data_IF_244545740882
#
_entry.id   IF_244545740882
#
_cell.length_a   1.000
_cell.length_b   1.000
_cell.length_c   1.000
_cell.angle_alpha   90.00
_cell.angle_beta   90.00
_cell.angle_gamma   90.00
#
_symmetry.space_group_name_H-M   'P 1'
#
loop_
_entity.id
_entity.type
_entity.pdbx_description
1 polymer ?
#
# COMPACT_ATOMS: atom_id res chain seq x y z
N UNK A 1 22.36 -15.25 -39.16
CA UNK A 1 22.22 -14.34 -39.88
C UNK A 1 22.20 -13.12 -38.60
N UNK A 2 22.70 -12.54 -38.18
CA UNK A 2 23.80 -10.90 -38.38
C UNK A 2 22.55 -10.09 -39.14
N UNK A 3 22.53 -8.90 -38.83
CA UNK A 3 22.03 -7.38 -38.35
C UNK A 3 21.72 -7.40 -37.55
N UNK A 4 21.57 -6.09 -37.09
CA UNK A 4 22.74 -4.87 -36.82
C UNK A 4 22.04 -3.91 -35.80
N UNK A 5 23.00 -3.24 -35.00
CA UNK A 5 22.98 -2.51 -33.95
C UNK A 5 22.83 -1.06 -35.02
N UNK A 6 22.18 0.14 -34.45
CA UNK A 6 22.34 1.69 -34.76
C UNK A 6 22.69 2.23 -33.38
N UNK A 7 22.89 3.07 -33.09
CA UNK A 7 23.22 4.63 -32.47
C UNK A 7 22.64 5.09 -32.77
N UNK A 8 22.03 6.24 -31.89
CA UNK A 8 22.06 7.93 -32.33
C UNK A 8 22.07 8.65 -31.17
N UNK A 9 22.68 9.59 -30.54
CA UNK A 9 23.46 10.39 -29.50
C UNK A 9 23.07 11.51 -30.03
N UNK A 10 22.55 12.52 -29.06
CA UNK A 10 22.75 13.76 -28.46
C UNK A 10 21.96 14.41 -29.63
N UNK A 11 21.37 15.65 -29.16
CA UNK A 11 21.67 17.06 -29.17
C UNK A 11 21.08 17.71 -27.95
N UNK A 12 21.44 18.23 -27.00
CA UNK A 12 20.85 19.66 -26.29
C UNK A 12 21.27 20.56 -26.80
N UNK A 13 20.32 21.32 -27.05
CA UNK A 13 20.24 22.83 -27.42
C UNK A 13 19.31 23.86 -26.17
N UNK A 14 19.43 24.69 -25.76
CA UNK A 14 19.58 25.71 -24.65
C UNK A 14 18.93 26.77 -25.49
N UNK A 15 18.03 27.20 -25.28
CA UNK A 15 17.09 28.54 -25.83
C UNK A 15 16.58 29.56 -24.71
N UNK A 16 17.35 30.20 -23.87
CA UNK A 16 16.80 31.13 -22.68
C UNK A 16 15.82 32.07 -23.80
N UNK A 17 14.82 32.80 -23.45
CA UNK A 17 14.13 33.73 -23.39
C UNK A 17 13.41 34.61 -22.47
N UNK A 18 13.98 35.43 -22.02
CA UNK A 18 13.27 36.75 -20.98
C UNK A 18 12.16 37.07 -21.46
N UNK A 19 10.54 36.94 -21.10
CA UNK A 19 9.83 38.18 -21.09
C UNK A 19 9.35 38.53 -19.80
N UNK A 20 9.66 39.91 -19.22
CA UNK A 20 9.46 40.58 -18.38
C UNK A 20 8.15 41.04 -18.54
N UNK A 21 7.22 40.98 -17.59
CA UNK A 21 5.95 41.84 -17.34
C UNK A 21 5.45 42.16 -15.71
N UNK A 22 5.85 42.97 -15.35
CA UNK A 22 5.21 43.86 -14.07
C UNK A 22 3.81 43.95 -13.82
N UNK A 23 3.16 43.27 -12.75
CA UNK A 23 2.37 43.39 -12.36
C UNK A 23 2.14 43.54 -10.72
N UNK A 24 1.74 44.72 -10.02
CA UNK A 24 2.00 44.78 -8.48
C UNK A 24 1.71 43.56 -8.01
N UNK A 25 2.50 43.11 -6.72
CA UNK A 25 2.27 42.36 -5.66
C UNK A 25 1.68 43.24 -4.30
N UNK A 26 0.47 43.60 -4.19
CA UNK A 26 0.02 44.23 -2.82
C UNK A 26 0.58 43.13 -1.82
N UNK A 27 1.19 43.69 -0.57
CA UNK A 27 1.26 42.28 0.47
C UNK A 27 0.39 42.14 1.34
N UNK A 28 0.39 41.18 1.07
CA UNK A 28 -0.23 39.92 1.97
C UNK A 28 0.94 38.65 2.35
N UNK A 29 2.04 39.32 3.13
CA UNK A 29 3.64 38.52 3.47
C UNK A 29 3.68 38.20 4.86
N UNK A 30 2.90 39.00 5.84
CA UNK A 30 3.32 39.31 7.55
C UNK A 30 2.90 38.21 8.64
N UNK A 31 2.51 37.41 7.96
CA UNK A 31 1.35 36.50 8.68
C UNK A 31 1.51 35.22 8.84
N UNK A 32 2.42 34.50 7.57
CA UNK A 32 2.57 33.00 7.45
C UNK A 32 3.88 32.54 8.27
N UNK A 33 5.13 33.45 8.73
CA UNK A 33 6.40 33.39 9.03
C UNK A 33 5.84 32.95 10.31
N UNK A 34 5.16 34.07 11.05
CA UNK A 34 4.82 33.00 12.64
C UNK A 34 4.42 32.24 12.68
N UNK A 35 3.19 31.70 12.57
CA UNK A 35 2.65 30.39 12.63
C UNK A 35 3.63 29.14 12.01
N UNK A 36 4.44 29.43 11.14
CA UNK A 36 5.44 28.01 10.70
C UNK A 36 6.59 28.18 11.70
N UNK A 37 7.01 28.96 12.33
CA UNK A 37 7.80 29.31 13.64
C UNK A 37 7.27 28.71 15.19
N UNK A 38 6.20 29.26 15.39
CA UNK A 38 5.59 28.64 16.63
C UNK A 38 5.02 26.88 16.17
N UNK A 39 4.90 26.43 15.11
CA UNK A 39 4.27 25.01 14.39
C UNK A 39 5.79 24.37 14.88
N UNK A 40 7.02 24.86 14.32
CA UNK A 40 8.04 23.97 14.48
C UNK A 40 8.43 23.90 15.92
N UNK A 41 8.60 24.76 16.78
CA UNK A 41 9.34 24.94 17.74
C UNK A 41 8.16 24.32 18.72
N UNK A 42 6.73 23.83 18.34
CA UNK A 42 5.78 22.90 19.60
C UNK A 42 6.35 21.65 18.78
N UNK A 43 6.37 21.36 17.45
CA UNK A 43 6.40 20.17 17.38
C UNK A 43 8.08 19.61 17.77
N UNK A 44 8.91 20.40 17.90
CA UNK A 44 10.34 20.08 18.79
C UNK A 44 10.04 19.59 20.11
N UNK A 45 9.31 20.16 20.81
CA UNK A 45 8.98 20.48 22.55
C UNK A 45 8.35 19.19 22.51
N UNK A 46 7.29 18.82 21.59
CA UNK A 46 6.52 17.39 21.63
C UNK A 46 7.57 15.93 21.31
N UNK A 47 8.65 16.34 20.29
CA UNK A 47 9.47 15.42 20.05
C UNK A 47 10.08 15.55 21.49
N UNK A 48 10.62 16.36 21.80
CA UNK A 48 11.64 16.44 22.63
C UNK A 48 11.18 15.77 24.19
N UNK A 49 10.17 15.59 24.28
CA UNK A 49 8.99 15.12 25.74
C UNK A 49 8.85 13.37 25.24
N UNK A 50 8.97 12.79 24.08
CA UNK A 50 8.43 11.81 23.89
C UNK A 50 9.64 11.37 23.73
N UNK A 51 10.72 11.49 22.74
CA UNK A 51 12.05 10.72 23.41
C UNK A 51 13.15 10.91 23.96
N UNK A 52 12.85 11.88 25.46
CA UNK A 52 13.98 12.56 26.44
C UNK A 52 15.33 12.84 25.42
N UNK A 53 15.79 14.33 26.32
CA UNK A 53 16.44 15.32 25.59
C UNK A 53 17.70 14.53 25.42
N UNK A 54 18.36 14.52 24.01
CA UNK A 54 19.46 13.69 23.83
C UNK A 54 20.14 14.39 24.48
N UNK A 55 21.09 13.50 25.38
CA UNK A 55 22.23 13.91 26.37
C UNK A 55 23.44 15.02 25.94
N UNK A 56 24.08 15.46 26.54
CA UNK A 56 25.05 16.12 25.86
C UNK A 56 26.34 14.94 25.48
N UNK A 57 26.91 14.89 25.02
CA UNK A 57 28.31 13.96 24.82
C UNK A 57 29.64 14.01 25.92
N UNK A 58 29.11 14.96 26.75
CA UNK A 58 30.46 14.93 27.83
C UNK A 58 29.01 14.52 29.11
N UNK A 59 27.25 14.25 29.19
CA UNK A 59 26.84 14.09 30.37
C UNK A 59 26.54 12.56 29.89
N UNK A 60 26.62 12.00 31.43
CA UNK A 60 26.22 10.24 31.54
C UNK A 60 25.11 10.36 32.54
N UNK A 61 24.17 9.63 32.33
CA UNK A 61 23.02 8.90 33.07
C UNK A 61 23.74 8.26 34.27
N UNK A 62 23.57 8.79 35.16
CA UNK A 62 24.34 8.13 37.11
C UNK A 62 23.13 7.27 37.66
N UNK A 63 23.43 5.78 37.64
CA UNK A 63 22.18 5.56 38.86
C UNK A 63 22.45 6.00 40.09
N UNK A 64 21.09 6.55 40.96
CA UNK A 64 21.25 7.27 41.91
C UNK A 64 21.90 6.14 43.09
N UNK A 65 22.00 4.94 43.43
CA UNK A 65 22.91 4.56 44.20
C UNK A 65 24.77 4.51 44.36
N UNK A 66 25.13 4.68 42.96
CA UNK A 66 26.12 4.29 42.36
C UNK A 66 26.40 5.98 42.60
N UNK A 67 25.58 7.09 42.24
CA UNK A 67 25.68 8.95 43.01
C UNK A 67 26.08 8.92 44.14
N UNK A 68 24.94 7.83 44.92
CA UNK A 68 25.68 8.01 46.27
C UNK A 68 27.16 7.48 46.67
N UNK A 69 27.60 6.91 46.11
CA UNK A 69 28.84 6.31 46.33
C UNK A 69 28.96 5.01 47.53
N UNK A 70 27.46 4.48 47.57
CA UNK A 70 27.14 3.58 48.83
C UNK A 70 27.53 2.54 47.77
N UNK A 71 28.29 1.66 47.63
CA UNK A 71 28.46 0.41 46.72
C UNK A 71 27.54 -0.81 48.06
N UNK A 72 27.41 -0.55 49.34
CA UNK A 72 26.55 -1.63 50.06
C UNK A 72 25.43 -1.78 49.61
N UNK A 73 24.54 -0.95 48.98
CA UNK A 73 23.35 -0.73 48.33
C UNK A 73 22.92 -2.16 47.36
N UNK A 74 24.21 -2.71 46.90
CA UNK A 74 23.86 -3.82 45.98
C UNK A 74 24.70 -4.88 46.33
N UNK A 75 26.48 -4.39 47.01
CA UNK A 75 27.54 -5.63 46.73
C UNK A 75 27.18 -5.76 48.06
N UNK A 76 27.82 -6.87 48.61
CA UNK A 76 28.30 -7.32 50.00
C UNK A 76 29.49 -6.33 50.82
N UNK A 77 30.17 -5.97 50.37
CA UNK A 77 31.38 -5.02 50.25
C UNK A 77 31.36 -3.66 50.13
N UNK A 78 31.93 -2.67 51.14
CA UNK A 78 32.15 -1.46 50.00
C UNK A 78 33.14 -1.11 49.21
N UNK A 79 34.10 -2.08 48.87
CA UNK A 79 34.77 -2.39 47.59
C UNK A 79 34.58 -3.45 46.71
N UNK A 80 33.55 -3.82 45.93
CA UNK A 80 33.53 -4.44 45.30
C UNK A 80 34.85 -5.06 44.35
N UNK A 81 35.67 -5.78 44.50
CA UNK A 81 36.80 -6.24 43.35
C UNK A 81 36.09 -6.79 41.98
N UNK A 82 35.10 -7.70 42.56
CA UNK A 82 34.52 -8.43 41.41
C UNK A 82 33.07 -8.25 41.23
N UNK A 83 32.59 -8.14 39.83
CA UNK A 83 30.81 -7.86 39.77
C UNK A 83 30.38 -9.10 40.45
N UNK A 84 30.65 -10.26 41.06
CA UNK A 84 30.07 -11.41 41.52
C UNK A 84 29.64 -11.00 43.48
N UNK A 85 29.73 -9.99 43.72
CA UNK A 85 29.67 -9.86 45.42
C UNK A 85 28.10 -9.43 45.59
N UNK A 86 27.07 -9.65 44.60
CA UNK A 86 26.03 -9.02 45.14
C UNK A 86 25.34 -9.73 45.74
N UNK A 87 24.28 -8.65 47.11
CA UNK A 87 23.45 -9.56 48.25
C UNK A 87 22.34 -10.33 47.80
N UNK A 88 21.61 -10.14 46.55
CA UNK A 88 20.67 -11.18 45.98
C UNK A 88 21.04 -11.33 44.40
N UNK A 89 20.42 -12.41 43.76
CA UNK A 89 21.06 -12.44 42.07
C UNK A 89 19.99 -11.57 41.49
N UNK A 90 19.92 -11.17 40.78
CA UNK A 90 19.04 -10.72 39.43
C UNK A 90 17.67 -11.23 39.18
N UNK A 91 16.56 -10.87 39.15
CA UNK A 91 16.10 -9.89 39.05
C UNK A 91 15.73 -9.05 40.69
N UNK A 92 16.01 -9.89 41.83
CA UNK A 92 15.84 -9.82 43.02
C UNK A 92 16.00 -8.46 43.32
N UNK A 93 17.40 -8.56 43.18
CA UNK A 93 18.34 -7.45 43.76
C UNK A 93 17.60 -5.91 42.94
N UNK A 94 17.52 -5.97 42.19
CA UNK A 94 16.68 -5.03 41.23
C UNK A 94 15.44 -4.26 41.65
N UNK A 95 14.56 -5.54 41.99
CA UNK A 95 13.13 -5.20 42.60
C UNK A 95 12.95 -5.22 43.88
N UNK A 96 13.99 -4.77 44.55
CA UNK A 96 14.30 -3.89 45.86
C UNK A 96 13.37 -2.81 45.80
N UNK A 97 13.73 -2.06 44.60
CA UNK A 97 13.78 -0.41 44.25
C UNK A 97 12.72 -0.45 42.95
N UNK A 98 12.95 -1.27 41.91
CA UNK A 98 12.50 -1.06 40.51
C UNK A 98 11.17 -1.83 40.63
N UNK A 99 10.02 -1.27 40.34
CA UNK A 99 8.69 -2.72 40.33
C UNK A 99 9.00 -3.26 38.93
N UNK A 100 8.71 -4.57 39.24
CA UNK A 100 8.74 -5.94 38.58
C UNK A 100 8.50 -5.56 37.24
N UNK A 101 9.34 -6.62 35.98
CA UNK A 101 9.12 -6.28 34.74
C UNK A 101 8.98 -7.05 33.52
N UNK A 102 8.62 -8.52 34.75
CA UNK A 102 8.44 -9.85 34.35
C UNK A 102 6.55 -9.87 34.57
N UNK A 103 6.05 -9.04 34.91
CA UNK A 103 4.41 -9.30 35.22
C UNK A 103 3.22 -9.77 34.00
N UNK A 104 3.76 -9.98 32.59
CA UNK A 104 3.10 -10.24 31.56
C UNK A 104 2.76 -11.86 31.18
N UNK A 105 2.00 -12.20 30.29
CA UNK A 105 1.96 -13.34 29.55
C UNK A 105 3.53 -14.03 28.68
N UNK A 106 3.95 -12.68 28.31
CA UNK A 106 4.76 -12.68 27.14
C UNK A 106 6.27 -12.37 27.88
N UNK A 107 7.27 -12.56 28.44
CA UNK A 107 8.40 -11.88 29.08
C UNK A 107 9.56 -12.13 28.14
N UNK A 108 10.20 -11.15 28.00
CA UNK A 108 11.45 -11.13 27.12
C UNK A 108 12.21 -12.26 27.38
N UNK A 109 13.45 -13.01 27.10
CA UNK A 109 13.83 -14.23 27.42
C UNK A 109 15.00 -13.03 28.75
N UNK A 110 15.82 -12.03 28.06
CA UNK A 110 17.04 -11.68 29.30
C UNK A 110 16.07 -11.22 30.53
N UNK A 111 14.89 -10.47 30.38
CA UNK A 111 14.20 -10.27 31.34
C UNK A 111 13.44 -11.02 32.83
N UNK A 112 13.04 -12.20 31.64
CA UNK A 112 12.84 -13.48 32.63
C UNK A 112 14.13 -14.74 33.41
N UNK A 113 15.53 -14.25 32.79
CA UNK A 113 16.37 -14.68 33.01
C UNK A 113 17.18 -13.92 34.26
N UNK A 114 16.40 -12.79 34.79
CA UNK A 114 17.32 -11.79 35.03
C UNK A 114 18.69 -11.02 34.79
N UNK A 115 18.78 -11.32 33.76
CA UNK A 115 20.00 -10.68 32.67
C UNK A 115 19.51 -8.85 32.72
N UNK A 116 19.42 -8.35 33.56
CA UNK A 116 19.16 -6.84 33.33
C UNK A 116 20.10 -6.27 32.64
N UNK A 117 21.37 -6.58 33.31
CA UNK A 117 22.79 -5.95 32.63
C UNK A 117 23.13 -5.92 31.53
N UNK A 118 22.34 -7.40 30.47
CA UNK A 118 22.90 -7.55 29.08
C UNK A 118 22.30 -5.89 28.60
N UNK A 119 21.34 -5.40 28.98
CA UNK A 119 20.91 -4.15 28.14
C UNK A 119 21.09 -2.80 29.28
N UNK A 120 21.12 -2.99 30.37
CA UNK A 120 21.39 -1.80 31.24
C UNK A 120 22.67 -1.62 31.47
N UNK A 121 23.43 -0.81 32.22
CA UNK A 121 24.62 -0.68 33.36
C UNK A 121 24.11 -0.13 34.18
N UNK A 122 24.23 -0.65 35.32
CA UNK A 122 23.76 -0.45 36.95
C UNK A 122 24.52 0.53 37.48
N UNK A 123 25.47 1.29 36.94
CA UNK A 123 26.56 2.42 37.56
C UNK A 123 26.18 3.25 36.75
N UNK A 124 26.58 3.52 35.59
CA UNK A 124 26.61 4.78 34.65
C UNK A 124 26.39 4.42 33.20
N UNK A 125 25.89 5.26 31.95
CA UNK A 125 26.18 5.11 31.22
C UNK A 125 25.97 6.48 30.07
N UNK A 126 27.01 6.51 28.93
CA UNK A 126 26.64 7.75 28.16
C UNK A 126 24.81 7.87 27.23
N UNK A 127 24.37 6.69 27.92
CA UNK A 127 22.81 6.79 27.33
C UNK A 127 21.72 6.80 27.84
N UNK A 128 20.51 7.45 27.68
CA UNK A 128 19.29 7.23 28.30
C UNK A 128 19.17 5.96 28.97
N UNK A 129 18.30 6.26 30.12
CA UNK A 129 18.20 5.09 30.95
C UNK A 129 19.23 3.88 31.10
N UNK A 130 19.97 4.34 31.41
CA UNK A 130 21.41 3.42 31.57
C UNK A 130 21.68 2.62 30.36
N UNK A 131 21.44 2.55 29.00
CA UNK A 131 21.66 1.51 28.21
C UNK A 131 23.44 1.49 28.15
N UNK A 132 22.93 0.21 28.09
CA UNK A 132 25.04 -0.11 27.07
C UNK A 132 25.11 0.01 25.37
N UNK A 133 24.02 1.26 25.01
CA UNK A 133 24.18 1.01 22.99
C UNK A 133 23.35 2.32 23.30
N UNK A 134 24.32 2.91 22.13
CA UNK A 134 23.67 4.17 22.03
C UNK A 134 22.13 4.16 21.26
N UNK A 135 22.06 3.54 20.31
CA UNK A 135 20.86 2.90 19.48
C UNK A 135 19.70 2.13 20.41
N UNK A 136 18.31 1.91 20.55
CA UNK A 136 17.79 1.06 20.67
C UNK A 136 17.91 -0.43 19.46
N UNK A 137 18.35 -0.11 18.16
CA UNK A 137 17.98 -1.22 17.01
C UNK A 137 19.64 -1.41 17.24
N UNK A 138 20.97 -0.94 17.55
CA UNK A 138 22.33 -1.78 17.84
C UNK A 138 21.84 -2.26 18.91
N UNK A 139 21.40 -2.05 19.72
CA UNK A 139 21.11 -3.25 21.47
C UNK A 139 20.06 -3.90 21.23
N UNK A 140 19.53 -3.81 19.90
CA UNK A 140 18.46 -4.77 20.32
C UNK A 140 19.06 -6.26 19.04
N UNK A 141 20.05 -5.49 18.11
CA UNK A 141 20.19 -6.84 16.89
C UNK A 141 21.87 -6.82 17.54
N UNK A 142 22.17 -6.74 18.63
CA UNK A 142 23.27 -7.31 18.98
C UNK A 142 23.13 -8.95 19.29
N UNK A 143 22.29 -9.19 19.72
CA UNK A 143 21.19 -10.60 20.20
C UNK A 143 20.64 -10.65 18.70
N UNK A 144 19.95 -9.97 17.90
CA UNK A 144 19.08 -10.57 17.30
C UNK A 144 19.51 -10.01 15.73
N UNK A 145 20.45 -11.11 15.27
CA UNK A 145 21.67 -10.59 14.61
C UNK A 145 20.40 -11.23 13.15
N UNK A 146 19.73 -11.77 12.72
CA UNK A 146 18.48 -11.78 11.58
C UNK A 146 17.81 -10.90 11.16
N UNK A 147 17.77 -10.44 12.59
CA UNK A 147 17.07 -8.45 12.13
C UNK A 147 18.16 -7.68 11.91
N UNK A 148 19.54 -7.29 12.12
CA UNK A 148 20.48 -7.05 12.00
C UNK A 148 20.74 -6.99 10.21
N UNK A 149 20.92 -8.19 9.47
CA UNK A 149 20.80 -8.65 8.29
C UNK A 149 19.61 -8.12 7.77
N UNK A 150 18.75 -8.22 8.50
CA UNK A 150 17.45 -7.58 7.65
C UNK A 150 17.48 -6.22 7.06
N UNK A 151 17.48 -5.77 8.61
CA UNK A 151 17.60 -3.83 8.18
C UNK A 151 18.77 -3.28 7.02
N UNK A 152 20.29 -4.20 6.75
CA UNK A 152 20.90 -3.49 6.17
C UNK A 152 20.89 -4.02 4.68
N UNK A 153 19.81 -5.52 4.57
CA UNK A 153 19.75 -5.67 3.13
C UNK A 153 18.60 -5.72 2.35
N UNK A 154 17.41 -5.42 2.96
CA UNK A 154 15.70 -4.94 2.92
C UNK A 154 16.34 -3.60 1.97
N UNK A 155 15.22 -3.54 0.89
CA UNK A 155 15.16 -2.32 0.03
C UNK A 155 14.38 -1.10 0.54
N UNK A 156 12.99 -1.58 1.40
CA UNK A 156 11.79 -0.78 1.70
C UNK A 156 11.91 -1.20 3.45
N UNK A 157 12.39 -0.34 4.10
CA UNK A 157 12.43 -0.44 5.61
C UNK A 157 11.00 0.36 5.66
N UNK A 158 10.27 -0.03 6.74
CA UNK A 158 9.13 0.71 7.20
C UNK A 158 9.40 1.61 8.27
N UNK A 159 9.52 2.93 8.56
CA UNK A 159 10.40 3.72 8.90
C UNK A 159 9.68 3.60 10.32
N UNK A 160 9.10 3.22 11.14
CA UNK A 160 9.11 3.18 12.83
C UNK A 160 9.89 2.22 12.96
N UNK A 161 10.54 1.28 12.23
CA UNK A 161 11.32 0.11 12.03
C UNK A 161 13.06 0.65 12.13
N UNK A 162 13.26 1.55 11.53
CA UNK A 162 14.02 3.06 11.34
C UNK A 162 15.00 3.09 12.13
N UNK A 163 13.58 3.57 13.31
CA UNK A 163 13.89 4.52 14.10
C UNK A 163 13.91 3.81 15.42
N UNK A 164 13.36 2.93 15.87
CA UNK A 164 13.39 2.23 17.04
C UNK A 164 12.25 0.93 17.26
N UNK A 165 12.79 -0.38 17.20
CA UNK A 165 12.05 -1.58 17.48
C UNK A 165 11.12 -1.62 18.70
N UNK A 166 11.26 -0.53 20.01
CA UNK A 166 10.29 -0.17 20.69
C UNK A 166 8.98 0.55 20.33
N UNK A 167 8.95 1.19 19.07
CA UNK A 167 7.55 1.79 18.65
C UNK A 167 6.44 0.74 18.56
N UNK A 168 7.01 -0.72 18.05
CA UNK A 168 6.29 -1.61 18.79
C UNK A 168 6.20 -2.80 19.84
N UNK A 169 7.38 -3.10 20.50
CA UNK A 169 7.75 -3.87 21.17
C UNK A 169 8.05 -3.28 22.34
N UNK A 170 7.56 -3.65 23.79
CA UNK A 170 7.98 -3.53 24.75
C UNK A 170 9.25 -4.51 25.14
N UNK A 171 10.32 -4.08 25.50
CA UNK A 171 11.54 -4.74 25.58
C UNK A 171 11.77 -5.90 27.01
N UNK A 172 10.44 -5.75 28.13
CA UNK A 172 10.83 -6.31 29.06
C UNK A 172 9.35 -7.12 28.88
N UNK A 173 8.03 -6.79 28.61
CA UNK A 173 6.85 -8.16 29.07
C UNK A 173 5.80 -7.23 28.38
N UNK A 174 5.06 -7.86 27.72
CA UNK A 174 3.83 -7.51 27.43
C UNK A 174 2.75 -8.94 27.04
N UNK A 175 1.40 -8.38 27.16
CA UNK A 175 0.64 -9.05 27.06
C UNK A 175 -0.11 -9.79 25.45
N UNK A 176 0.85 -8.80 24.55
CA UNK A 176 0.97 -9.94 23.20
C UNK A 176 1.97 -10.51 22.84
N UNK A 177 1.86 -11.75 22.19
CA UNK A 177 2.92 -12.39 21.32
C UNK A 177 3.87 -11.65 20.63
N UNK A 178 5.31 -11.72 20.86
CA UNK A 178 6.21 -11.02 20.35
C UNK A 178 6.40 -10.08 21.31
N UNK A 179 6.60 -9.78 22.77
CA UNK A 179 6.20 -7.99 23.28
C UNK A 179 5.36 -6.90 22.58
N UNK A 180 4.27 -7.35 22.31
CA UNK A 180 3.74 -6.48 20.87
C UNK A 180 2.71 -5.47 21.81
N UNK A 181 2.96 -4.04 21.96
CA UNK A 181 2.13 -2.96 22.66
C UNK A 181 0.33 -3.58 22.56
N UNK A 182 0.55 -3.75 21.28
CA UNK A 182 -1.16 -3.93 20.78
C UNK A 182 -0.94 -5.80 19.97
N UNK A 183 -2.72 -5.97 19.73
CA UNK A 183 -2.66 -7.21 19.18
C UNK A 183 -1.74 -7.07 17.63
N UNK A 184 -1.21 -8.19 17.08
CA UNK A 184 -0.16 -8.23 16.30
C UNK A 184 -1.28 -8.26 14.71
N UNK A 185 -2.35 -8.54 14.67
CA UNK A 185 -2.50 -8.65 13.12
C UNK A 185 -3.49 -7.59 12.69
N UNK A 186 -3.62 -6.03 13.58
CA UNK A 186 -4.04 -5.19 13.11
C UNK A 186 -4.37 -4.37 14.23
N UNK A 187 -4.40 -4.31 15.32
CA UNK A 187 -4.85 -3.24 16.06
C UNK A 187 -3.26 -2.42 16.04
N UNK A 188 -2.24 -3.42 16.62
CA UNK A 188 -0.74 -2.52 16.39
C UNK A 188 -0.39 -1.33 14.70
N UNK A 189 -0.97 -2.09 14.23
CA UNK A 189 -0.98 -1.39 13.08
C UNK A 189 -1.88 0.13 12.84
N UNK A 190 -3.26 -0.29 13.30
CA UNK A 190 -4.10 0.86 13.96
C UNK A 190 -4.08 2.02 14.69
N UNK A 191 -2.98 2.04 15.39
CA UNK A 191 -1.84 2.75 16.42
C UNK A 191 -1.70 4.07 15.54
N UNK A 192 -0.71 3.72 14.64
CA UNK A 192 -0.74 5.12 13.85
C UNK A 192 -1.42 5.25 12.42
N UNK A 193 -1.71 3.99 11.68
CA UNK A 193 -2.05 4.34 10.39
C UNK A 193 -4.18 4.50 10.63
N UNK A 194 -4.19 5.51 11.49
CA UNK A 194 -5.39 6.21 11.61
C UNK A 194 -6.46 6.37 10.91
N UNK A 195 -5.79 6.82 9.16
CA UNK A 195 -6.45 7.09 8.08
C UNK A 195 -7.03 5.54 7.58
N UNK A 196 -6.36 4.68 7.68
CA UNK A 196 -6.74 3.36 7.62
C UNK A 196 -7.72 2.24 8.43
N UNK A 197 -7.92 3.06 9.80
CA UNK A 197 -8.59 2.49 10.79
C UNK A 197 -9.74 2.94 10.49
N UNK A 198 -9.95 4.58 10.06
CA UNK A 198 -11.26 5.50 9.46
C UNK A 198 -12.16 4.64 8.51
N UNK A 199 -11.22 4.73 7.39
CA UNK A 199 -11.26 4.26 6.45
C UNK A 199 -12.01 2.86 6.02
N UNK A 200 -11.53 2.10 6.95
CA UNK A 200 -11.99 0.28 7.29
C UNK A 200 -13.35 0.48 8.09
N UNK A 201 -13.72 1.42 8.76
CA UNK A 201 -15.02 1.49 9.25
C UNK A 201 -15.74 2.14 8.96
N UNK A 202 -15.37 2.66 7.77
CA UNK A 202 -16.94 3.64 6.75
C UNK A 202 -17.13 2.91 5.96
N UNK A 203 -16.08 2.17 4.85
CA UNK A 203 -16.22 1.24 3.84
C UNK A 203 -17.63 0.53 3.69
N UNK A 204 -18.08 0.61 2.57
CA UNK A 204 -19.64 -0.74 2.37
C UNK A 204 -18.92 -1.90 2.08
N UNK A 205 -18.42 -1.91 1.17
CA UNK A 205 -17.42 -3.18 0.99
C UNK A 205 -16.55 -3.51 1.36
N UNK A 206 -15.87 -4.11 2.75
CA UNK A 206 -14.40 -4.30 3.23
C UNK A 206 -13.75 -5.56 2.28
N UNK A 207 -12.46 -5.38 2.14
CA UNK A 207 -12.05 -6.86 1.35
C UNK A 207 -11.77 -8.33 2.69
N UNK A 208 -12.60 -9.26 2.17
CA UNK A 208 -12.11 -9.97 3.57
C UNK A 208 -11.00 -10.50 3.48
N UNK A 209 -10.08 -10.11 3.07
CA UNK A 209 -8.35 -10.77 3.42
C UNK A 209 -8.27 -9.90 4.58
N UNK A 210 -8.64 -8.45 5.29
CA UNK A 210 -8.51 -8.01 6.33
C UNK A 210 -9.37 -8.47 7.94
N UNK A 211 -10.24 -8.89 7.47
CA UNK A 211 -10.88 -10.28 8.66
C UNK A 211 -10.10 -11.69 8.50
N UNK A 212 -9.00 -11.72 7.56
CA UNK A 212 -8.80 -13.13 8.02
C UNK A 212 -7.78 -13.48 9.32
N UNK A 213 -7.05 -14.45 9.58
CA UNK A 213 -6.50 -14.68 10.52
C UNK A 213 -5.26 -13.84 10.87
N UNK A 214 -4.59 -13.91 9.81
CA UNK A 214 -3.70 -12.54 9.75
C UNK A 214 -4.11 -11.25 9.48
N UNK A 215 -5.00 -10.89 8.77
CA UNK A 215 -5.13 -9.48 8.83
C UNK A 215 -4.53 -8.67 7.80
N UNK A 216 -3.76 -7.30 8.18
CA UNK A 216 -2.71 -6.68 7.55
C UNK A 216 -1.59 -7.82 6.90
N UNK A 217 -1.38 -8.33 7.48
CA UNK A 217 -0.12 -9.43 7.30
C UNK A 217 -0.41 -10.45 6.43
N UNK A 218 -1.50 -10.71 5.77
CA UNK A 218 -2.05 -11.56 4.79
C UNK A 218 -1.36 -10.93 3.42
N UNK A 219 -0.80 -9.57 3.05
CA UNK A 219 -0.38 -8.62 2.21
C UNK A 219 1.02 -7.80 2.98
N UNK A 220 1.19 -7.46 3.83
CA UNK A 220 2.45 -6.92 4.46
C UNK A 220 3.59 -7.40 5.22
N UNK A 221 4.36 -7.06 5.46
CA UNK A 221 5.59 -6.92 6.50
C UNK A 221 5.85 -6.19 7.51
N UNK A 222 5.53 -6.19 8.51
CA UNK A 222 5.64 -4.74 8.84
C UNK A 222 6.62 -4.08 9.13
N UNK A 223 7.73 -5.11 8.87
CA UNK A 223 9.66 -4.72 9.22
C UNK A 223 9.58 -3.90 8.06
N UNK A 224 9.53 -4.32 6.96
CA UNK A 224 9.56 -3.90 5.24
C UNK A 224 9.47 -4.94 4.43
N UNK A 225 10.05 -4.72 3.24
CA UNK A 225 9.88 -5.87 2.60
C UNK A 225 10.89 -5.52 1.15
N UNK A 226 11.03 -6.10 0.09
CA UNK A 226 11.90 -5.76 -1.47
C UNK A 226 11.13 -5.11 -1.80
N UNK A 227 9.93 -4.82 -1.53
CA UNK A 227 8.59 -4.18 -2.42
C UNK A 227 8.21 -2.76 -2.07
N UNK A 228 7.67 -2.08 -2.88
CA UNK A 228 7.02 -0.70 -2.14
C UNK A 228 5.99 -1.39 -1.47
N UNK A 229 5.31 -0.46 -0.03
CA UNK A 229 4.13 -0.63 0.76
C UNK A 229 4.22 -2.05 1.33
N UNK A 230 5.62 -2.15 1.53
CA UNK A 230 5.96 -3.47 2.24
C UNK A 230 5.50 -4.79 2.01
N UNK A 231 5.05 -4.69 0.36
CA UNK A 231 3.95 -6.62 -0.13
C UNK A 231 5.27 -7.33 -0.08
N UNK A 232 4.17 -8.35 0.29
CA UNK A 232 5.55 -9.58 0.49
C UNK A 232 5.28 -10.14 -0.51
N UNK A 233 5.07 -9.97 -1.99
CA UNK A 233 5.08 -10.79 -3.08
C UNK A 233 5.84 -9.75 -4.32
N UNK A 234 6.24 -9.92 -5.57
CA UNK A 234 6.99 -9.28 -6.29
C UNK A 234 6.30 -8.11 -6.83
N UNK A 235 4.86 -8.59 -7.46
CA UNK A 235 3.73 -7.82 -7.79
C UNK A 235 2.37 -8.20 -6.95
N UNK A 236 1.96 -7.16 -7.36
CA UNK A 236 0.00 -7.08 -6.71
C UNK A 236 -0.39 -8.41 -7.50
N UNK A 237 -0.50 -8.37 -8.43
CA UNK A 237 -0.76 -9.56 -9.55
C UNK A 237 -0.60 -11.26 -8.36
N UNK A 238 0.98 -11.46 -8.44
CA UNK A 238 1.18 -12.54 -7.65
C UNK A 238 0.49 -12.70 -6.32
N UNK A 239 0.55 -10.91 -5.74
CA UNK A 239 -0.15 -11.17 -4.37
C UNK A 239 -1.89 -11.43 -4.36
N UNK A 240 -2.66 -11.32 -5.36
CA UNK A 240 -3.66 -11.41 -5.40
C UNK A 240 -4.03 -12.88 -5.80
N UNK A 241 -3.18 -13.08 -6.65
CA UNK A 241 -3.55 -14.24 -7.12
C UNK A 241 -3.10 -15.71 -6.41
N UNK A 242 -2.83 -15.27 -4.83
CA UNK A 242 -2.52 -16.15 -3.97
C UNK A 242 -3.89 -16.50 -3.75
N UNK A 243 -5.30 -15.84 -3.35
CA UNK A 243 -6.07 -16.28 -3.24
C UNK A 243 -7.77 -16.41 -4.35
N UNK A 244 -7.06 -15.31 -5.28
CA UNK A 244 -7.97 -15.46 -6.65
C UNK A 244 -7.26 -16.41 -7.66
N UNK A 245 -7.10 -17.59 -7.03
CA UNK A 245 -6.86 -18.35 -8.01
C UNK A 245 -8.09 -19.60 -7.79
N UNK A 246 -8.94 -19.47 -7.14
CA UNK A 246 -10.00 -20.17 -7.08
C UNK A 246 -11.82 -19.51 -6.71
N UNK A 247 -12.91 -19.79 -6.89
CA UNK A 247 -13.91 -19.33 -7.04
C UNK A 247 -14.40 -19.03 -5.52
N UNK A 248 -14.34 -17.67 -4.68
CA UNK A 248 -14.60 -17.37 -3.53
C UNK A 248 -15.87 -16.77 -3.44
N UNK A 249 -16.51 -17.08 -2.54
CA UNK A 249 -18.09 -16.90 -1.97
C UNK A 249 -18.02 -15.29 -1.12
N UNK A 250 -18.74 -14.19 -1.15
CA UNK A 250 -18.64 -13.49 -0.30
C UNK A 250 -19.90 -13.78 0.93
N UNK A 251 -19.16 -12.96 1.92
CA UNK A 251 -19.98 -13.57 3.23
C UNK A 251 -21.26 -13.61 3.05
N UNK A 252 -21.76 -12.79 3.06
CA UNK A 252 -23.04 -12.07 3.59
C UNK A 252 -24.16 -12.88 2.19
N UNK A 253 -24.00 -12.68 1.19
CA UNK A 253 -24.61 -12.81 0.44
C UNK A 253 -24.47 -13.87 -0.88
N UNK A 254 -23.67 -14.68 -0.05
CA UNK A 254 -22.85 -16.35 -0.96
C UNK A 254 -22.69 -16.11 -2.37
N UNK A 255 -22.29 -14.76 -2.71
CA UNK A 255 -22.47 -14.54 -4.18
C UNK A 255 -21.12 -15.27 -4.42
N UNK A 256 -20.90 -16.00 -5.58
CA UNK A 256 -19.70 -16.45 -6.10
C UNK A 256 -18.84 -15.59 -7.12
N UNK A 257 -17.80 -15.01 -6.45
CA UNK A 257 -16.54 -14.24 -7.35
C UNK A 257 -16.03 -15.78 -8.12
N UNK A 258 -15.91 -14.77 -9.29
CA UNK A 258 -14.86 -15.43 -10.90
C UNK A 258 -13.12 -16.13 -10.04
N UNK A 259 -12.73 -16.94 -10.46
CA UNK A 259 -11.50 -17.41 -10.25
C UNK A 259 -10.66 -16.75 -11.49
N UNK A 260 -10.61 -15.95 -10.64
CA UNK A 260 -9.35 -14.31 -11.93
C UNK A 260 -8.12 -15.50 -12.43
N UNK A 261 -7.40 -16.22 -11.61
CA UNK A 261 -6.53 -16.86 -12.00
C UNK A 261 -6.54 -17.54 -13.43
N UNK A 262 -7.61 -18.29 -13.28
CA UNK A 262 -8.01 -19.35 -14.39
C UNK A 262 -8.93 -18.61 -15.54
N UNK A 263 -9.24 -17.08 -15.30
CA UNK A 263 -10.10 -16.19 -16.50
C UNK A 263 -8.67 -15.80 -17.11
N UNK A 264 -7.72 -15.13 -16.02
CA UNK A 264 -6.78 -14.76 -16.95
C UNK A 264 -5.81 -15.90 -17.84
N UNK A 265 -5.91 -17.12 -17.31
CA UNK A 265 -5.27 -18.30 -18.02
C UNK A 265 -5.81 -18.78 -19.31
N UNK A 266 -7.04 -18.27 -19.23
CA UNK A 266 -8.35 -19.16 -20.02
C UNK A 266 -8.17 -17.81 -21.53
N UNK A 267 -7.52 -16.37 -21.35
CA UNK A 267 -7.69 -15.50 -22.12
C UNK A 267 -6.56 -14.67 -21.75
N UNK A 268 -5.77 -15.01 -22.89
CA UNK A 268 -4.32 -14.21 -22.70
C UNK A 268 -4.26 -13.24 -23.11
N UNK A 269 -4.77 -12.46 -24.06
CA UNK A 269 -5.23 -10.82 -24.13
C UNK A 269 -4.99 -9.66 -23.17
N UNK A 270 -4.34 -9.76 -21.58
CA UNK A 270 -4.67 -9.09 -21.08
C UNK A 270 -4.55 -7.20 -21.24
N UNK A 271 -5.59 -6.64 -20.25
CA UNK A 271 -6.09 -5.22 -20.23
C UNK A 271 -4.29 -4.52 -19.89
N UNK A 272 -3.93 -3.49 -20.13
CA UNK A 272 -2.83 -3.11 -19.93
C UNK A 272 -2.37 -3.31 -18.43
N UNK A 273 -2.88 -3.03 -17.38
CA UNK A 273 -2.84 -3.04 -15.83
C UNK A 273 -2.35 -4.32 -15.36
N UNK A 274 -3.16 -5.38 -15.82
CA UNK A 274 -3.24 -6.94 -15.69
C UNK A 274 -1.65 -6.93 -15.86
N UNK A 275 -1.46 -6.75 -17.33
CA UNK A 275 0.05 -6.85 -18.26
C UNK A 275 0.91 -6.12 -16.95
N UNK A 276 0.96 -5.41 -16.49
CA UNK A 276 1.93 -4.90 -15.71
C UNK A 276 1.85 -5.02 -14.05
N UNK A 277 1.31 -6.30 -13.66
CA UNK A 277 0.53 -6.46 -12.68
C UNK A 277 0.22 -5.85 -11.68
N UNK A 278 -0.38 -5.14 -12.43
CA UNK A 278 -0.86 -3.55 -10.79
C UNK A 278 -2.64 -3.96 -11.19
N UNK A 279 -3.24 -5.03 -9.99
CA UNK A 279 -4.55 -5.07 -10.08
C UNK A 279 -4.95 -4.16 -9.39
N UNK A 280 -4.25 -2.64 -8.75
CA UNK A 280 -4.52 -1.92 -7.55
C UNK A 280 -4.55 -0.84 -8.37
N UNK A 281 -4.66 -0.87 -9.76
CA UNK A 281 -4.50 0.39 -10.66
C UNK A 281 -6.30 0.54 -10.87
N UNK A 282 -6.86 -0.47 -10.48
CA UNK A 282 -8.83 -0.39 -10.38
C UNK A 282 -9.34 -0.02 -9.31
N UNK A 283 -8.78 -1.65 -8.38
CA UNK A 283 -9.37 -1.69 -7.39
C UNK A 283 -8.71 -0.98 -5.94
N UNK A 284 -9.36 -1.33 -4.87
CA UNK A 284 -8.84 -0.32 -3.29
C UNK A 284 -9.18 -2.08 -2.82
N UNK A 285 -7.46 -2.22 -2.65
CA UNK A 285 -7.33 -4.02 -1.49
C UNK A 285 -8.10 -3.69 -0.16
N UNK A 286 -8.17 -2.48 0.43
CA UNK A 286 -8.35 -2.73 1.91
C UNK A 286 -10.32 -2.08 1.48
N UNK A 287 -11.01 -2.13 0.33
CA UNK A 287 -12.16 -1.95 0.40
C UNK A 287 -12.94 -0.12 -0.18
N UNK A 288 -13.83 -0.26 -0.42
CA UNK A 288 -14.58 0.84 -1.16
C UNK A 288 -16.08 0.70 -1.09
N UNK A 289 -16.71 1.57 -1.16
CA UNK A 289 -18.09 2.09 -1.82
C UNK A 289 -18.27 1.53 -3.21
N UNK A 290 -17.43 1.04 -3.41
CA UNK A 290 -18.02 1.18 -5.40
C UNK A 290 -18.04 -0.52 -5.70
N UNK A 291 -18.72 -1.11 -6.48
CA UNK A 291 -18.73 -2.32 -6.86
C UNK A 291 -17.17 -2.99 -7.17
N UNK A 292 -17.44 -4.18 -6.49
CA UNK A 292 -16.14 -4.87 -6.74
C UNK A 292 -14.62 -4.23 -5.78
N UNK A 293 -14.88 -3.06 -4.88
CA UNK A 293 -14.16 -2.73 -4.71
C UNK A 293 -13.08 -1.96 -5.68
N UNK A 294 -13.93 -1.06 -6.19
CA UNK A 294 -13.23 -0.38 -7.48
C UNK A 294 -12.97 0.99 -6.76
N UNK A 295 -11.87 1.88 -7.26
CA UNK A 295 -11.51 3.16 -7.16
C UNK A 295 -12.90 3.80 -7.17
N UNK A 296 -13.49 4.17 -8.12
CA UNK A 296 -14.28 4.90 -9.14
C UNK A 296 -15.38 3.58 -9.47
N UNK A 297 -16.57 4.72 -9.33
CA UNK A 297 -17.62 3.94 -10.25
C UNK A 297 -17.58 2.99 -11.58
N UNK A 298 -18.27 2.48 -11.47
CA UNK A 298 -18.34 1.14 -12.93
C UNK A 298 -19.71 0.90 -13.11
N UNK A 299 -20.18 0.82 -14.57
CA UNK A 299 -21.65 0.71 -14.99
C UNK A 299 -22.02 -1.18 -14.37
N UNK A 300 -22.73 -1.09 -13.57
CA UNK A 300 -23.62 -1.86 -13.07
C UNK A 300 -24.38 -2.77 -13.52
N UNK A 301 -25.14 -2.50 -14.79
CA UNK A 301 -26.04 -2.66 -15.59
C UNK A 301 -25.54 -2.61 -17.04
N UNK A 302 -26.23 -3.61 -17.78
CA UNK A 302 -26.33 -3.55 -19.47
C UNK A 302 -26.57 -1.99 -20.20
N UNK A 303 -27.22 -1.09 -19.67
CA UNK A 303 -28.42 -0.07 -20.15
C UNK A 303 -27.72 0.81 -18.90
N UNK A 304 -26.88 1.47 -19.29
CA UNK A 304 -26.84 2.86 -18.32
C UNK A 304 -26.16 3.93 -18.89
N UNK A 305 -26.60 5.06 -18.19
CA UNK A 305 -25.88 6.58 -19.04
C UNK A 305 -24.36 7.04 -18.79
N UNK A 306 -23.81 7.11 -19.59
CA UNK A 306 -22.37 7.18 -20.12
C UNK A 306 -22.53 8.68 -19.04
N UNK A 307 -21.26 8.18 -17.96
CA UNK A 307 -20.57 9.05 -17.03
C UNK A 307 -19.26 9.51 -16.81
N UNK A 308 -18.90 10.28 -17.83
CA UNK A 308 -17.78 10.75 -18.40
C UNK A 308 -16.58 11.36 -17.05
N UNK A 309 -17.27 11.87 -15.79
CA UNK A 309 -16.39 12.26 -14.57
C UNK A 309 -16.82 11.08 -13.85
N UNK A 310 -17.05 10.12 -13.63
CA UNK A 310 -17.18 9.16 -12.82
C UNK A 310 -16.77 8.14 -12.69
N UNK A 311 -16.85 7.28 -14.24
CA UNK A 311 -16.37 6.07 -14.49
C UNK A 311 -15.38 5.97 -14.44
N UNK A 312 -14.47 4.97 -13.71
CA UNK A 312 -13.13 4.15 -13.89
C UNK A 312 -11.91 4.54 -15.05
N UNK A 313 -12.97 4.17 -16.47
CA UNK A 313 -12.22 3.83 -17.74
C UNK A 313 -11.41 5.36 -17.89
N UNK A 314 -12.60 6.61 -17.62
CA UNK A 314 -11.65 7.56 -18.05
C UNK A 314 -10.77 8.28 -17.33
N UNK A 315 -10.20 7.57 -16.28
CA UNK A 315 -8.76 7.84 -15.29
C UNK A 315 -7.65 7.66 -16.37
N UNK A 316 -7.68 6.73 -17.54
CA UNK A 316 -6.48 6.39 -18.58
C UNK A 316 -7.02 6.72 -19.91
N UNK A 317 -8.66 6.49 -20.29
CA UNK A 317 -8.75 6.51 -21.31
C UNK A 317 -9.44 7.98 -21.59
N UNK A 318 -9.28 8.13 -22.74
CA UNK A 318 -9.85 9.44 -23.47
C UNK A 318 -11.43 9.55 -23.68
N UNK A 319 -12.42 10.49 -22.63
CA UNK A 319 -13.43 10.45 -23.08
C UNK A 319 -14.15 10.48 -24.66
N UNK A 320 -13.06 11.61 -25.15
CA UNK A 320 -13.48 11.98 -26.39
C UNK A 320 -14.15 10.31 -27.77
N UNK A 321 -13.61 9.36 -27.57
CA UNK A 321 -13.69 8.18 -27.83
C UNK A 321 -15.53 7.64 -27.89
N UNK A 322 -15.97 8.15 -27.00
CA UNK A 322 -17.66 8.21 -26.62
C UNK A 322 -18.46 9.11 -26.60
N UNK A 323 -17.86 10.57 -26.74
CA UNK A 323 -18.61 11.48 -26.56
C UNK A 323 -18.75 12.39 -27.81
N UNK A 324 -17.95 12.31 -29.07
CA UNK A 324 -17.76 12.98 -30.32
C UNK A 324 -18.76 12.00 -30.94
N UNK A 325 -19.33 12.60 -31.59
CA UNK A 325 -20.39 11.85 -32.86
C UNK A 325 -19.99 11.52 -33.86
N UNK A 326 -19.20 12.15 -34.32
CA UNK A 326 -18.24 12.43 -35.43
C UNK A 326 -16.40 12.43 -35.27
N UNK A 327 -16.11 11.61 -35.51
CA UNK A 327 -14.52 11.56 -35.25
C UNK A 327 -13.34 10.49 -36.21
N UNK A 328 -12.46 11.18 -36.73
CA UNK A 328 -11.20 10.11 -37.95
C UNK A 328 -9.87 10.09 -36.87
N UNK A 329 -10.40 10.13 -35.55
CA UNK A 329 -8.73 10.03 -34.87
C UNK A 329 -9.53 9.50 -33.66
N UNK A 330 -10.31 10.19 -32.52
CA UNK A 330 -10.75 9.57 -31.28
C UNK A 330 -10.84 7.89 -31.12
N UNK A 331 -10.71 7.28 -32.24
CA UNK A 331 -11.47 5.92 -32.00
C UNK A 331 -11.55 5.26 -33.31
N UNK A 332 -11.17 4.11 -33.51
CA UNK A 332 -11.15 2.79 -34.49
C UNK A 332 -12.34 2.36 -35.26
N UNK A 333 -13.27 2.44 -34.02
CA UNK A 333 -14.64 1.73 -34.06
C UNK A 333 -15.84 2.78 -34.77
N UNK A 334 -15.40 3.17 -36.03
CA UNK A 334 -16.23 4.42 -36.69
C UNK A 334 -16.43 3.70 -38.18
N UNK A 335 -17.02 4.34 -38.94
CA UNK A 335 -17.52 4.01 -39.79
C UNK A 335 -17.98 4.85 -40.91
N UNK A 336 -16.75 5.66 -41.91
CA UNK A 336 -16.25 6.72 -42.35
C UNK A 336 -15.97 7.26 -40.90
N UNK A 337 -16.35 8.50 -40.54
CA UNK A 337 -16.34 9.75 -39.81
C UNK A 337 -17.36 9.50 -38.21
N UNK A 338 -18.07 9.01 -39.15
CA UNK A 338 -19.22 8.18 -37.87
C UNK A 338 -18.83 7.27 -36.51
N UNK A 339 -18.89 7.67 -35.13
CA UNK A 339 -17.92 7.19 -34.58
C UNK A 339 -19.54 6.00 -33.92
N UNK A 340 -19.03 4.67 -33.78
CA UNK A 340 -19.60 3.81 -33.16
C UNK A 340 -19.71 3.82 -31.84
N UNK A 341 -18.99 4.02 -31.38
CA UNK A 341 -19.02 4.12 -29.59
C UNK A 341 -20.49 5.03 -29.04
N UNK A 342 -20.19 6.35 -30.04
CA UNK A 342 -20.72 6.57 -29.55
C UNK A 342 -22.80 6.95 -29.79
N UNK A 343 -23.03 5.69 -30.88
CA UNK A 343 -24.20 5.88 -31.16
C UNK A 343 -24.82 4.54 -30.26
N UNK A 344 -23.67 3.55 -29.74
CA UNK A 344 -24.11 2.12 -28.72
C UNK A 344 -24.18 3.33 -27.64
N UNK A 345 -22.85 4.07 -26.68
CA UNK A 345 -22.71 3.98 -25.51
C UNK A 345 -23.54 5.73 -24.97
N UNK A 346 -23.70 6.49 -26.34
CA UNK A 346 -23.93 8.03 -25.79
C UNK A 346 -25.56 8.33 -25.87
N UNK A 347 -26.03 7.50 -25.48
CA UNK A 347 -27.85 7.79 -25.18
C UNK A 347 -28.16 7.43 -23.65
N UNK A 348 -29.63 7.86 -23.67
CA UNK A 348 -30.24 7.76 -22.03
C UNK A 348 -30.03 6.08 -21.43
N UNK A 349 -30.61 5.23 -23.06
CA UNK A 349 -30.94 4.11 -22.37
C UNK A 349 -29.40 3.33 -23.45
N UNK A 350 -28.18 4.13 -22.89
CA UNK A 350 -26.90 3.68 -23.76
C UNK A 350 -26.25 2.25 -23.38
N UNK A 351 -25.79 1.45 -23.98
CA UNK A 351 -25.01 0.48 -23.70
C UNK A 351 -23.77 0.59 -22.59
N UNK A 352 -23.95 0.11 -21.98
CA UNK A 352 -22.90 -0.11 -20.76
C UNK A 352 -21.43 -0.38 -21.35
N UNK A 353 -20.30 -0.25 -21.08
CA UNK A 353 -19.05 -0.63 -21.44
C UNK A 353 -18.65 -1.88 -21.14
N UNK A 354 -19.23 -2.61 -20.29
CA UNK A 354 -19.09 -3.80 -20.16
C UNK A 354 -20.03 -4.92 -20.97
N UNK A 355 -20.99 -4.12 -21.43
CA UNK A 355 -21.69 -4.96 -22.86
C UNK A 355 -20.76 -5.53 -23.64
N UNK A 356 -19.83 -4.87 -23.86
CA UNK A 356 -19.10 -5.10 -24.92
C UNK A 356 -17.62 -5.81 -24.54
N UNK A 357 -17.16 -5.10 -24.04
CA UNK A 357 -15.58 -5.58 -22.96
C UNK A 357 -15.35 -6.30 -21.96
N UNK A 358 -14.31 -6.90 -21.90
CA UNK A 358 -13.67 -7.56 -20.56
C UNK A 358 -12.46 -6.94 -19.97
N UNK A 359 -12.25 -6.53 -19.27
CA UNK A 359 -11.53 -5.54 -18.99
C UNK A 359 -10.21 -5.97 -17.88
N UNK A 360 -10.18 -7.52 -17.62
CA UNK A 360 -9.20 -8.43 -17.32
C UNK A 360 -9.06 -9.30 -18.29
N UNK A 361 -9.28 -9.96 -19.60
CA UNK A 361 -8.62 -10.27 -20.55
C UNK A 361 -9.69 -10.77 -21.49
N UNK A 362 -9.42 -10.79 -22.67
CA UNK A 362 -9.93 -11.79 -23.84
C UNK A 362 -9.04 -12.84 -24.71
N UNK A 363 -9.52 -13.64 -25.30
CA UNK A 363 -8.93 -14.80 -26.41
C UNK A 363 -9.41 -13.84 -27.93
N UNK A 364 -10.35 -14.56 -28.04
CA UNK A 364 -10.71 -14.71 -29.49
C UNK A 364 -10.90 -13.51 -30.19
N UNK A 365 -11.24 -12.10 -29.49
CA UNK A 365 -11.29 -10.61 -30.50
C UNK A 365 -10.28 -9.84 -29.65
N UNK A 366 -10.13 -9.16 -30.53
CA UNK A 366 -9.20 -7.85 -30.25
C UNK A 366 -9.80 -7.22 -29.46
N UNK A 367 -8.87 -5.99 -28.61
CA UNK A 367 -9.30 -4.82 -27.82
C UNK A 367 -10.63 -5.38 -26.87
N UNK A 368 -9.86 -5.97 -26.11
CA UNK A 368 -10.86 -7.26 -25.27
C UNK A 368 -12.38 -6.79 -25.52
N UNK A 369 -12.97 -7.12 -26.73
CA UNK A 369 -14.20 -7.46 -27.23
C UNK A 369 -14.51 -8.92 -26.37
N UNK A 370 -15.77 -8.97 -25.71
CA UNK A 370 -16.47 -10.02 -25.29
C UNK A 370 -16.48 -11.25 -26.76
N UNK A 371 -16.66 -12.52 -26.54
CA UNK A 371 -17.16 -13.29 -27.29
C UNK A 371 -18.57 -13.31 -27.04
N UNK A 372 -19.20 -13.18 -25.84
CA UNK A 372 -21.01 -13.23 -25.53
C UNK A 372 -20.63 -12.12 -24.38
N UNK A 373 -21.86 -11.10 -24.38
CA UNK A 373 -22.83 -10.79 -23.78
C UNK A 373 -23.53 -10.71 -22.34
N UNK A 374 -23.66 -10.86 -21.37
CA UNK A 374 -24.78 -11.13 -20.43
C UNK A 374 -25.65 -9.96 -20.83
N UNK A 375 -27.26 -10.20 -21.02
CA UNK A 375 -28.64 -9.55 -20.79
C UNK A 375 -29.84 -10.14 -20.22
N UNK A 376 -30.01 -9.90 -19.25
CA UNK A 376 -30.57 -10.45 -18.01
C UNK A 376 -29.72 -11.68 -17.30
N UNK A 377 -30.28 -13.12 -17.89
CA UNK A 377 -30.36 -14.19 -18.17
C UNK A 377 -29.50 -15.13 -19.02
N UNK A 378 -29.68 -14.54 -19.82
CA UNK A 378 -29.42 -14.76 -21.30
C UNK A 378 -27.47 -14.33 -21.66
N UNK A 379 -27.31 -15.28 -22.32
CA UNK A 379 -25.57 -14.90 -23.47
C UNK A 379 -25.70 -14.86 -23.90
N UNK A 380 -26.00 -13.48 -24.93
CA UNK A 380 -25.72 -13.59 -26.31
C UNK A 380 -24.27 -13.40 -27.16
N UNK A 381 -23.80 -14.19 -28.15
CA UNK A 381 -22.71 -13.78 -28.99
C UNK A 381 -22.55 -12.71 -29.69
N UNK A 382 -21.23 -11.83 -29.35
CA UNK A 382 -21.78 -10.69 -29.92
C UNK A 382 -20.68 -10.85 -31.90
N UNK A 383 -20.20 -11.99 -32.10
CA UNK A 383 -19.97 -12.60 -33.23
C UNK A 383 -19.19 -11.43 -34.17
N UNK A 384 -17.64 -11.03 -33.53
CA UNK A 384 -17.36 -9.90 -34.24
C UNK A 384 -16.32 -10.72 -35.29
N UNK A 385 -16.07 -10.41 -36.08
CA UNK A 385 -15.14 -10.51 -37.40
C UNK A 385 -14.43 -8.68 -37.88
N UNK A 386 -12.83 -9.04 -37.66
CA UNK A 386 -11.98 -7.99 -37.93
C UNK A 386 -11.90 -7.81 -39.53
N UNK A 387 -11.77 -7.00 -39.70
CA UNK A 387 -11.74 -6.36 -41.49
C UNK A 387 -10.33 -5.45 -41.64
N UNK A 388 -9.92 -5.70 -42.35
CA UNK A 388 -8.12 -4.53 -42.67
C UNK A 388 -9.19 -2.80 -42.11
N UNK A 389 -9.84 -2.57 -42.53
CA UNK A 389 -10.03 -0.96 -42.44
C UNK A 389 -11.46 -1.22 -41.27
N UNK A 390 -11.98 -1.83 -40.68
CA UNK A 390 -13.23 -2.04 -40.16
C UNK A 390 -13.53 -3.27 -39.48
N UNK A 391 -14.91 -3.69 -39.54
CA UNK A 391 -15.18 -4.69 -39.39
C UNK A 391 -16.72 -4.79 -39.15
N UNK A 392 -17.04 -5.62 -38.66
CA UNK A 392 -18.96 -6.20 -38.42
C UNK A 392 -19.29 -6.98 -36.91
N UNK A 393 -20.73 -6.79 -36.51
CA UNK A 393 -20.97 -7.69 -35.68
C UNK A 393 -22.22 -8.10 -36.06
N UNK A 394 -22.51 -9.26 -34.99
CA UNK A 394 -23.95 -9.78 -35.63
C UNK A 394 -24.47 -10.12 -34.07
N UNK A 395 -24.62 -9.12 -32.95
CA UNK A 395 -25.63 -9.57 -31.88
C UNK A 395 -26.92 -9.89 -31.96
N UNK A 396 -27.35 -10.01 -30.46
CA UNK A 396 -28.63 -10.58 -31.02
C UNK A 396 -29.32 -9.55 -31.04
N UNK A 397 -29.00 -8.24 -30.58
CA UNK A 397 -29.71 -6.85 -30.35
C UNK A 397 -30.40 -6.80 -31.91
N UNK A 398 -29.42 -7.30 -33.02
CA UNK A 398 -29.49 -6.49 -34.48
C UNK A 398 -29.06 -7.51 -35.32
N UNK A 399 -29.41 -7.50 -36.56
CA UNK A 399 -28.60 -8.18 -37.71
C UNK A 399 -27.46 -7.62 -37.86
N UNK A 400 -26.08 -8.53 -38.33
CA UNK A 400 -24.93 -8.21 -38.70
C UNK A 400 -24.81 -6.98 -39.39
N UNK A 401 -24.10 -5.94 -38.70
CA UNK A 401 -23.74 -4.43 -39.60
C UNK A 401 -22.37 -4.52 -39.53
N UNK A 402 -21.69 -3.76 -40.78
CA UNK A 402 -20.63 -3.79 -41.20
C UNK A 402 -20.25 -1.92 -40.76
N UNK A 403 -18.84 -1.94 -40.60
CA UNK A 403 -18.19 -0.74 -40.40
C UNK A 403 -16.93 -0.99 -41.15
N UNK A 404 -16.65 0.29 -41.63
CA UNK A 404 -15.37 0.17 -42.69
C UNK A 404 -14.70 1.99 -42.23
N UNK A 405 -13.52 2.00 -42.45
CA UNK A 405 -13.25 3.85 -41.78
C UNK A 405 -12.68 4.47 -43.53
N UNK A 406 -12.40 3.98 -43.95
CA UNK A 406 -12.30 4.33 -45.25
C UNK A 406 -13.59 4.58 -46.44
N UNK A 407 -14.31 3.51 -46.80
CA UNK A 407 -14.98 3.11 -47.20
C UNK A 407 -16.54 2.86 -46.44
N UNK A 408 -17.06 3.97 -45.74
CA UNK A 408 -18.59 3.72 -45.31
C UNK A 408 -19.87 3.04 -45.47
N UNK A 409 -19.57 1.79 -44.72
CA UNK A 409 -20.85 0.66 -45.01
C UNK A 409 -22.41 0.98 -44.79
N UNK A 410 -23.11 1.31 -45.60
CA UNK A 410 -24.79 1.30 -45.46
C UNK A 410 -25.11 -0.03 -44.92
N UNK A 411 -26.07 0.30 -44.03
CA UNK A 411 -26.40 -0.85 -43.31
C UNK A 411 -27.87 -0.75 -43.27
N UNK A 412 -28.51 -1.86 -43.73
CA UNK A 412 -30.06 -2.02 -43.84
C UNK A 412 -31.05 -1.90 -42.68
N UNK A 413 -31.74 -1.46 -42.54
CA UNK A 413 -32.50 -1.42 -40.96
C UNK A 413 -32.80 -2.76 -40.50
#
# INVERSE_FOLDING_TARGET
MKYNRFYIANIIISLLLTCTSIMAAEDFGADMAGAQAETETLALTEKEKFYGTALRADEKVVHPPYEWGDCTVCHEGANPEDGEDLKLDTPELCYQCHEPKDTKNFIHGPVGAGACTACHNPHESPNAKLLVRASINELCTSCHEAKDKFLHNTTYIHPPVKDQCTNCHDPHTEDNLYQLKADRKKDICLMCHVDKKVWIAEVTDKHGAIDRPRKCLECHDPHGSEHPKFIIKDTAKELCLTCHNESLKTDETGYKLQNIAKHLEDNPDWHGPILWGDCAACHNPHGSNNLRMLKKPFPRTFYESFDEKNYICFQCHEPDKIKAEFTIEATNFRNGDKNIHFVHVNKIKGRSCRACHDFHGTKEYPHHLRKKTQFGRINFPIRYIETENGGSCAPACHARRHYDRETPKVNLK
#
